data_IF_623483152205
#
_entry.id   IF_623483152205
#
_cell.length_a   1.000
_cell.length_b   1.000
_cell.length_c   1.000
_cell.angle_alpha   90.00
_cell.angle_beta   90.00
_cell.angle_gamma   90.00
#
_symmetry.space_group_name_H-M   'P 1'
#
loop_
_entity.id
_entity.type
_entity.pdbx_description
1 polymer ?
#
# COMPACT_ATOMS: atom_id res chain seq x y z
N UNK A 1 2.76 8.23 -22.12
CA UNK A 1 1.86 6.55 -22.19
C UNK A 1 1.10 6.26 -21.25
N UNK A 2 -0.36 6.56 -21.52
CA UNK A 2 -1.34 5.51 -20.82
C UNK A 2 -1.30 4.20 -20.69
N UNK A 3 -0.98 3.37 -19.60
CA UNK A 3 -1.31 2.10 -19.39
C UNK A 3 -2.66 1.26 -19.11
N UNK A 4 -3.29 0.61 -19.61
CA UNK A 4 -4.74 0.23 -19.44
C UNK A 4 -4.30 0.05 -18.27
N UNK A 5 -5.83 -0.17 -17.34
CA UNK A 5 -5.94 -0.51 -16.02
C UNK A 5 -6.95 -0.92 -15.86
N UNK A 6 -7.08 -2.33 -15.25
CA UNK A 6 -8.28 -2.93 -14.74
C UNK A 6 -9.00 -2.30 -13.62
N UNK A 7 -10.23 -1.86 -13.76
CA UNK A 7 -10.92 -1.10 -12.12
C UNK A 7 -11.50 -2.30 -11.54
N UNK A 8 -11.20 -2.30 -10.22
CA UNK A 8 -11.36 -3.22 -9.07
C UNK A 8 -11.77 -2.19 -8.03
N UNK A 9 -12.64 -2.79 -7.65
CA UNK A 9 -13.67 -2.42 -6.07
C UNK A 9 -12.75 -3.51 -4.90
N UNK A 10 -13.08 -2.32 -3.30
CA UNK A 10 -12.83 -3.39 -2.49
C UNK A 10 -12.78 -4.57 -1.98
N UNK A 11 -13.82 -4.52 -2.97
CA UNK A 11 -15.20 -6.11 -2.30
C UNK A 11 -14.16 -6.87 -3.14
N UNK A 12 -13.72 -6.73 -4.68
CA UNK A 12 -13.09 -7.57 -5.97
C UNK A 12 -11.43 -7.47 -5.61
N UNK A 13 -11.19 -6.92 -5.10
CA UNK A 13 -9.42 -6.82 -5.31
C UNK A 13 -9.13 -8.11 -4.57
N UNK A 14 -9.12 -8.57 -3.33
CA UNK A 14 -8.09 -9.81 -3.05
C UNK A 14 -8.77 -11.13 -4.09
N UNK A 15 -9.80 -10.89 -4.59
CA UNK A 15 -10.26 -11.80 -5.64
C UNK A 15 -9.50 -12.01 -7.27
N UNK A 16 -9.49 -10.80 -7.12
CA UNK A 16 -8.69 -10.51 -8.42
C UNK A 16 -6.76 -10.50 -8.72
N UNK A 17 -6.47 -9.99 -7.30
CA UNK A 17 -5.27 -10.10 -7.03
C UNK A 17 -4.87 -12.32 -6.53
N UNK A 18 -5.85 -12.66 -6.28
CA UNK A 18 -5.59 -14.23 -6.02
C UNK A 18 -5.29 -15.08 -7.79
N UNK A 19 -6.09 -14.31 -8.39
CA UNK A 19 -6.08 -15.12 -9.37
C UNK A 19 -4.99 -14.26 -10.41
N UNK A 20 -4.25 -13.34 -10.05
CA UNK A 20 -2.90 -12.80 -10.45
C UNK A 20 -2.21 -13.83 -10.08
N UNK A 21 -2.27 -14.14 -8.74
CA UNK A 21 -1.53 -15.20 -8.43
C UNK A 21 -1.06 -16.73 -8.42
N UNK A 22 -2.02 -17.20 -9.02
CA UNK A 22 -3.04 -18.54 -9.37
C UNK A 22 -1.97 -17.77 -11.02
N UNK A 23 -2.22 -17.29 -11.42
CA UNK A 23 -1.64 -17.22 -12.95
C UNK A 23 -0.32 -17.21 -12.83
N UNK A 24 0.39 -16.86 -12.19
CA UNK A 24 1.81 -16.59 -11.45
C UNK A 24 2.85 -15.25 -11.45
N UNK A 25 1.41 -14.16 -11.75
CA UNK A 25 1.82 -12.73 -11.55
C UNK A 25 2.63 -12.68 -10.38
N UNK A 26 3.87 -12.10 -9.87
CA UNK A 26 4.29 -11.55 -8.99
C UNK A 26 3.88 -10.16 -8.84
N UNK A 27 3.26 -9.27 -7.42
CA UNK A 27 3.78 -7.87 -7.03
C UNK A 27 4.93 -7.04 -7.23
N UNK A 28 4.54 -6.28 -7.77
CA UNK A 28 5.89 -5.40 -8.25
C UNK A 28 5.70 -4.55 -7.78
N UNK A 29 4.90 -3.74 -7.11
CA UNK A 29 4.84 -1.94 -6.27
C UNK A 29 3.11 -1.37 -6.28
N UNK A 30 2.73 -0.89 -5.23
CA UNK A 30 1.89 -0.06 -5.53
C UNK A 30 2.03 1.55 -5.82
N UNK A 31 1.41 2.51 -6.49
CA UNK A 31 0.85 3.87 -6.72
C UNK A 31 -0.05 4.30 -6.71
N UNK A 32 -0.10 5.62 -6.48
CA UNK A 32 -1.47 6.43 -5.71
C UNK A 32 -1.25 7.56 -6.55
N UNK A 33 -2.37 7.97 -6.12
CA UNK A 33 -2.87 9.67 -6.97
C UNK A 33 -3.82 9.96 -6.35
N UNK A 34 -3.42 11.26 -5.54
CA UNK A 34 -4.83 12.01 -5.28
C UNK A 34 -5.74 12.58 -6.04
N UNK A 35 -6.99 12.17 -6.12
CA UNK A 35 -7.96 12.80 -7.03
C UNK A 35 -8.38 14.15 -6.72
N UNK A 36 -8.65 13.98 -5.33
CA UNK A 36 -9.20 14.82 -4.95
C UNK A 36 -9.12 15.16 -2.83
N UNK A 37 -9.63 15.62 -2.00
CA UNK A 37 -9.61 16.07 -1.08
C UNK A 37 -9.86 14.90 0.17
N UNK A 38 -10.37 13.75 -0.60
CA UNK A 38 -11.47 12.90 0.07
C UNK A 38 -10.94 11.50 -0.97
N UNK A 39 -10.53 11.41 -2.26
CA UNK A 39 -10.48 10.19 -2.69
C UNK A 39 -8.94 10.16 -3.54
N UNK A 40 -8.68 8.73 -3.09
CA UNK A 40 -7.00 8.74 -2.92
C UNK A 40 -7.15 7.54 -4.77
N UNK A 41 -7.04 7.54 -5.48
CA UNK A 41 -6.78 6.35 -6.68
C UNK A 41 -5.22 5.87 -6.76
N UNK A 42 -5.60 4.13 -6.40
CA UNK A 42 -4.22 3.48 -6.18
C UNK A 42 -4.10 2.16 -7.44
N UNK A 43 -2.68 2.50 -7.49
CA UNK A 43 -2.86 1.04 -8.52
C UNK A 43 -2.04 -0.02 -8.38
N UNK A 44 -2.20 -1.13 -8.39
CA UNK A 44 -1.59 -2.35 -8.05
C UNK A 44 -1.19 -2.93 -9.49
N UNK A 45 0.44 -2.53 -9.35
CA UNK A 45 1.08 -3.13 -10.00
C UNK A 45 1.90 -4.52 -10.08
N UNK A 46 1.41 -5.43 -11.05
CA UNK A 46 1.99 -6.88 -11.13
C UNK A 46 2.42 -6.92 -12.79
N UNK A 47 3.65 -7.83 -12.00
CA UNK A 47 4.88 -8.68 -13.56
C UNK A 47 4.22 -10.10 -13.01
N UNK A 48 5.37 -10.45 -14.88
CA UNK A 48 5.17 -11.76 -15.04
C UNK A 48 6.43 -12.54 -14.11
N UNK A 49 6.29 -13.60 -13.22
CA UNK A 49 7.26 -13.98 -12.68
C UNK A 49 7.94 -14.65 -13.37
N UNK A 50 9.14 -14.29 -14.20
CA UNK A 50 9.83 -14.94 -15.23
C UNK A 50 10.80 -15.92 -14.43
N UNK A 51 10.99 -16.94 -14.66
CA UNK A 51 12.04 -18.12 -14.76
C UNK A 51 13.10 -17.63 -15.81
N UNK A 52 14.59 -18.46 -15.40
CA UNK A 52 15.51 -18.36 -16.52
C UNK A 52 15.15 -19.17 -17.74
N UNK A 53 14.49 -19.88 -17.59
CA UNK A 53 13.56 -20.77 -18.64
C UNK A 53 12.58 -19.92 -19.61
N UNK A 54 11.72 -19.13 -18.84
CA UNK A 54 11.05 -18.17 -20.11
C UNK A 54 11.87 -16.98 -20.59
N UNK A 55 13.04 -17.00 -20.58
CA UNK A 55 13.94 -16.19 -20.93
C UNK A 55 14.64 -16.58 -22.52
N UNK A 56 14.92 -15.59 -23.28
CA UNK A 56 15.99 -15.97 -23.97
C UNK A 56 16.86 -15.03 -24.34
N UNK A 57 18.51 -15.36 -24.69
CA UNK A 57 19.65 -14.41 -25.10
C UNK A 57 19.53 -14.01 -26.65
N UNK A 58 19.42 -12.78 -26.31
CA UNK A 58 19.42 -11.86 -28.03
C UNK A 58 21.00 -12.01 -27.77
N UNK A 59 21.44 -12.51 -28.78
CA UNK A 59 23.14 -11.92 -28.68
C UNK A 59 23.34 -10.88 -29.53
N UNK A 60 22.36 -10.40 -30.31
CA UNK A 60 22.49 -9.20 -31.14
C UNK A 60 22.67 -7.63 -29.68
N UNK A 61 22.07 -8.08 -28.66
CA UNK A 61 21.59 -6.50 -28.33
C UNK A 61 22.41 -6.90 -27.06
N UNK A 62 23.00 -8.17 -26.28
CA UNK A 62 23.53 -8.66 -25.37
C UNK A 62 22.47 -8.60 -24.03
N UNK A 63 21.28 -8.78 -24.45
CA UNK A 63 20.29 -8.76 -23.37
C UNK A 63 19.13 -10.11 -23.03
N UNK A 64 18.59 -10.47 -22.22
CA UNK A 64 17.57 -11.00 -21.99
C UNK A 64 16.07 -10.74 -22.13
N UNK A 65 15.73 -11.42 -22.82
CA UNK A 65 14.33 -10.94 -23.56
C UNK A 65 12.94 -11.96 -23.16
N UNK A 66 12.17 -11.65 -22.71
CA UNK A 66 11.04 -12.55 -22.65
C UNK A 66 10.87 -13.33 -23.82
N UNK A 67 10.46 -15.04 -23.50
CA UNK A 67 10.38 -16.01 -24.51
C UNK A 67 8.52 -15.83 -24.98
N UNK A 68 7.67 -15.40 -24.31
CA UNK A 68 6.34 -15.02 -24.33
C UNK A 68 6.05 -13.30 -23.94
N UNK A 69 5.73 -13.08 -24.28
CA UNK A 69 5.13 -11.30 -24.36
C UNK A 69 4.00 -11.16 -23.23
N UNK A 70 4.16 -11.45 -21.78
CA UNK A 70 3.38 -11.34 -21.31
C UNK A 70 3.18 -10.17 -20.70
N UNK A 71 2.64 -9.08 -20.72
CA UNK A 71 2.59 -7.39 -20.21
C UNK A 71 2.78 -7.59 -18.70
N UNK A 72 2.98 -6.18 -18.50
CA UNK A 72 2.39 -5.95 -16.57
C UNK A 72 0.88 -6.01 -16.61
N UNK A 73 0.56 -6.24 -15.43
CA UNK A 73 -1.06 -6.04 -15.22
C UNK A 73 -1.04 -4.66 -14.40
N UNK A 74 -1.94 -4.06 -14.17
CA UNK A 74 -2.37 -2.94 -13.77
C UNK A 74 -3.81 -3.16 -12.95
N UNK A 75 -3.75 -3.00 -11.77
CA UNK A 75 -5.37 -2.90 -10.86
C UNK A 75 -5.39 -1.57 -10.73
N UNK A 76 -6.77 -0.74 -11.11
CA UNK A 76 -6.89 0.36 -10.82
C UNK A 76 -8.23 0.58 -9.58
N UNK A 77 -7.83 1.00 -8.25
CA UNK A 77 -9.18 1.66 -7.53
C UNK A 77 -8.93 2.90 -7.27
N UNK A 78 -10.66 4.04 -6.89
CA UNK A 78 -10.58 4.41 -6.12
C UNK A 78 -11.08 4.41 -5.10
N UNK A 79 -10.81 4.79 -3.98
CA UNK A 79 -11.07 4.54 -2.66
C UNK A 79 -11.21 6.23 -1.83
N UNK A 80 -12.42 6.33 -0.95
CA UNK A 80 -12.66 7.66 0.24
C UNK A 80 -10.78 7.22 1.17
N UNK A 81 -10.63 8.42 0.94
CA UNK A 81 -9.41 8.31 2.56
C UNK A 81 -9.91 7.97 3.84
N UNK A 82 -11.19 7.91 4.29
CA UNK A 82 -11.91 7.28 5.33
C UNK A 82 -12.24 5.58 5.12
N UNK A 83 -12.61 5.60 4.19
CA UNK A 83 -12.63 3.72 3.59
C UNK A 83 -11.47 3.13 4.41
N UNK A 84 -11.88 1.30 5.08
CA UNK A 84 -10.86 0.73 4.87
C UNK A 84 -10.63 -0.15 3.66
N UNK A 85 -9.36 -0.12 3.24
CA UNK A 85 -8.96 -1.15 2.15
C UNK A 85 -8.66 -2.58 2.26
N UNK A 86 -9.19 -3.40 2.20
CA UNK A 86 -8.27 -4.72 1.84
C UNK A 86 -7.32 -4.79 1.71
N UNK A 87 -6.43 -5.38 2.80
CA UNK A 87 -5.05 -5.80 2.09
C UNK A 87 -4.68 -6.63 1.81
N UNK A 88 -3.59 -6.53 0.59
CA UNK A 88 -3.57 -7.96 -0.33
C UNK A 88 -1.99 -8.95 -0.22
N UNK A 89 -1.67 -8.52 1.84
CA UNK A 89 -0.88 -9.28 1.74
C UNK A 89 -1.09 -10.23 2.36
N UNK A 90 -2.41 -10.91 2.60
CA UNK A 90 -3.04 -12.72 2.49
C UNK A 90 -2.18 -13.08 1.11
N UNK A 91 -2.00 -12.48 0.26
CA UNK A 91 -1.75 -13.49 -1.15
C UNK A 91 -0.46 -12.94 -1.58
N UNK A 92 0.04 -11.56 -1.26
CA UNK A 92 1.43 -10.86 -1.60
C UNK A 92 1.61 -10.90 -0.09
N UNK A 93 2.60 -11.44 0.50
CA UNK A 93 2.99 -10.79 1.87
C UNK A 93 4.16 -9.53 1.99
N UNK A 94 4.54 -9.79 0.37
CA UNK A 94 5.74 -8.41 0.14
C UNK A 94 4.90 -7.23 0.29
N UNK A 95 3.68 -7.24 0.09
CA UNK A 95 3.00 -5.89 0.26
C UNK A 95 2.85 -5.01 1.51
N UNK A 96 3.05 -6.09 2.69
CA UNK A 96 3.49 -5.17 3.87
C UNK A 96 3.98 -4.19 3.91
N UNK A 97 4.91 -3.83 3.07
CA UNK A 97 5.89 -2.44 3.40
C UNK A 97 5.06 -1.46 3.05
N UNK A 98 4.93 -1.89 1.41
CA UNK A 98 4.54 -0.77 1.19
C UNK A 98 2.66 0.20 1.25
N UNK A 99 2.15 -1.14 1.54
CA UNK A 99 0.76 -0.58 1.82
C UNK A 99 1.07 0.03 3.37
N UNK A 100 1.93 -0.11 4.46
CA UNK A 100 2.29 0.52 5.35
C UNK A 100 3.27 2.45 4.85
N UNK A 101 3.67 2.17 3.86
CA UNK A 101 4.12 3.48 3.53
C UNK A 101 3.11 3.96 3.12
N UNK A 102 2.17 3.55 2.36
CA UNK A 102 0.56 4.38 2.07
C UNK A 102 0.05 4.85 3.00
N UNK A 103 0.04 4.02 4.14
CA UNK A 103 -0.89 4.70 5.54
C UNK A 103 -0.05 5.89 5.79
N UNK A 104 1.08 6.02 6.04
CA UNK A 104 2.05 6.80 6.71
C UNK A 104 1.87 7.97 5.82
N UNK A 105 2.26 7.97 4.24
CA UNK A 105 2.03 9.34 2.95
C UNK A 105 0.64 9.78 2.78
N UNK A 106 -0.62 8.96 2.86
CA UNK A 106 -1.27 9.24 2.55
C UNK A 106 -2.74 9.71 3.59
N UNK A 107 -2.60 8.33 4.29
CA UNK A 107 -3.68 8.35 5.69
C UNK A 107 -4.90 8.01 5.38
N UNK A 108 -4.67 6.96 4.79
CA UNK A 108 -5.67 5.34 4.40
C UNK A 108 -5.35 4.84 5.14
N UNK A 109 -6.65 3.65 5.44
CA UNK A 109 -6.40 2.36 5.90
C UNK A 109 -6.32 1.16 5.80
N UNK A 110 -5.51 0.23 6.02
CA UNK A 110 -5.79 -0.92 5.25
C UNK A 110 -6.33 -2.09 6.44
N UNK A 111 -6.97 -2.56 6.21
CA UNK A 111 -7.96 -3.78 7.10
C UNK A 111 -6.65 -5.56 6.88
N UNK A 112 -6.42 -5.76 7.73
CA UNK A 112 -5.98 -7.27 7.48
C UNK A 112 -4.52 -7.31 7.24
N UNK A 113 -3.44 -6.27 7.36
CA UNK A 113 -2.63 -6.55 7.89
C UNK A 113 -2.08 -7.05 9.28
N UNK A 114 -1.15 -7.80 8.88
CA UNK A 114 -0.26 -8.50 9.56
C UNK A 114 0.87 -7.87 10.67
N UNK A 115 1.27 -7.18 9.92
CA UNK A 115 1.79 -5.91 10.59
C UNK A 115 1.66 -4.54 10.38
N UNK A 116 1.04 -3.75 11.08
CA UNK A 116 0.46 -2.64 10.93
C UNK A 116 1.47 -1.50 11.96
N UNK A 117 1.92 -0.39 11.54
CA UNK A 117 2.39 0.54 12.00
C UNK A 117 1.57 1.88 12.39
N UNK A 118 0.16 1.50 11.97
CA UNK A 118 -0.64 2.62 12.48
C UNK A 118 -0.52 3.77 12.18
N UNK A 119 0.24 3.78 10.90
CA UNK A 119 0.77 5.51 10.33
C UNK A 119 2.15 5.83 10.91
N UNK A 120 3.04 5.28 11.70
CA UNK A 120 4.12 5.87 12.01
C UNK A 120 5.61 4.86 11.75
N UNK A 121 5.15 4.20 10.51
CA UNK A 121 6.63 3.68 10.02
C UNK A 121 7.60 4.16 9.54
N UNK A 122 7.41 5.75 9.28
CA UNK A 122 8.19 6.73 8.72
C UNK A 122 8.30 8.11 9.43
N UNK A 123 6.76 7.96 9.54
CA UNK A 123 6.53 9.07 10.44
C UNK A 123 7.01 9.51 12.03
N UNK A 124 7.75 10.26 12.33
CA UNK A 124 7.53 10.67 13.58
C UNK A 124 6.60 10.66 14.28
N UNK A 125 6.76 10.58 15.80
CA UNK A 125 5.73 11.44 16.72
C UNK A 125 5.05 12.70 16.30
N UNK A 126 6.18 13.41 15.93
CA UNK A 126 6.03 14.85 16.21
C UNK A 126 4.81 15.35 14.61
N UNK A 127 5.02 14.84 14.19
CA UNK A 127 3.97 15.10 12.65
C UNK A 127 2.88 14.81 12.65
N UNK A 128 2.08 15.93 12.51
CA UNK A 128 0.78 16.03 12.61
C UNK A 128 -0.06 15.44 11.45
N UNK A 129 0.49 15.22 10.51
CA UNK A 129 -0.40 15.13 9.26
C UNK A 129 0.66 14.28 8.08
N UNK A 130 0.03 13.44 7.42
CA UNK A 130 0.64 12.73 6.57
C UNK A 130 1.02 14.01 4.85
N UNK A 131 2.31 13.55 4.93
CA UNK A 131 2.64 14.66 3.42
C UNK A 131 2.17 15.13 2.34
N UNK A 132 1.31 13.85 1.98
CA UNK A 132 0.40 14.25 0.80
C UNK A 132 -1.04 13.97 1.14
N UNK A 133 -1.12 14.36 2.85
CA UNK A 133 -2.62 14.34 3.12
C UNK A 133 -2.79 15.34 3.80
N UNK A 134 -4.31 16.39 3.12
CA UNK A 134 -4.35 17.69 4.22
C UNK A 134 -5.49 17.72 5.10
N UNK A 135 -5.71 16.31 5.60
CA UNK A 135 -6.35 15.93 6.79
C UNK A 135 -5.96 15.89 7.61
N UNK A 136 -6.02 16.52 9.06
CA UNK A 136 -4.67 16.52 9.90
C UNK A 136 -5.00 15.36 10.65
N UNK A 137 -4.29 14.19 10.97
CA UNK A 137 -4.24 13.19 11.53
C UNK A 137 -4.34 13.88 13.11
N UNK A 138 -5.29 13.39 13.85
CA UNK A 138 -5.85 13.74 15.08
C UNK A 138 -4.87 12.37 15.61
N UNK A 139 -3.78 12.80 16.69
CA UNK A 139 -2.60 12.13 16.98
C UNK A 139 -2.90 11.48 18.19
N UNK A 140 -2.82 10.28 18.32
CA UNK A 140 -2.40 9.26 19.24
C UNK A 140 -1.79 9.46 20.39
N UNK A 141 -0.82 10.31 19.81
CA UNK A 141 0.32 10.67 21.21
C UNK A 141 0.31 11.89 21.85
N UNK A 142 -0.88 12.86 21.62
CA UNK A 142 -1.87 13.77 22.59
C UNK A 142 -2.21 12.99 23.91
N UNK A 143 -3.27 11.82 23.36
CA UNK A 143 -4.08 11.24 24.86
C UNK A 143 -3.02 10.82 25.59
N UNK A 144 -1.66 9.74 25.16
CA UNK A 144 -0.99 9.38 26.04
C UNK A 144 -0.11 10.35 26.84
N UNK A 145 0.02 11.54 26.34
CA UNK A 145 0.77 12.73 26.87
C UNK A 145 -0.01 13.06 28.21
N UNK A 146 -1.65 13.30 27.90
CA UNK A 146 -2.47 13.79 28.85
C UNK A 146 -2.71 12.39 29.95
N UNK A 147 -2.73 11.63 29.73
CA UNK A 147 -3.03 10.38 30.46
C UNK A 147 -1.77 10.35 31.13
N UNK A 148 -0.84 10.61 30.71
CA UNK A 148 0.90 10.51 31.76
C UNK A 148 0.81 11.76 32.75
N UNK A 149 0.37 13.05 32.17
CA UNK A 149 0.50 14.05 33.01
C UNK A 149 -0.79 13.89 34.26
N UNK A 150 -1.69 13.26 33.94
CA UNK A 150 -2.87 12.87 35.18
C UNK A 150 -2.41 11.71 36.13
N UNK A 151 -1.72 11.28 36.20
CA UNK A 151 -1.25 9.84 36.81
C UNK A 151 0.17 10.69 37.58
N UNK A 152 0.89 11.24 37.21
CA UNK A 152 1.66 12.14 37.94
C UNK A 152 1.36 13.62 39.03
N UNK A 153 0.57 14.06 38.21
CA UNK A 153 -0.69 14.70 39.31
C UNK A 153 -0.92 14.05 40.70
N UNK A 154 -1.43 12.94 40.62
CA UNK A 154 -1.97 11.72 41.84
C UNK A 154 -0.98 11.38 42.33
N UNK A 155 0.21 11.60 41.96
CA UNK A 155 1.04 10.73 43.39
C UNK A 155 1.94 11.67 43.97
N UNK A 156 1.82 13.03 43.89
CA UNK A 156 1.97 14.15 44.23
C UNK A 156 1.45 14.46 45.81
N UNK A 157 0.39 13.93 45.82
CA UNK A 157 -1.07 14.39 47.25
C UNK A 157 -1.45 13.37 48.36
N UNK A 158 -0.20 12.25 48.52
CA UNK A 158 -0.47 11.46 49.06
C UNK A 158 0.88 11.38 50.22
#
# INVERSE_FOLDING_TARGET
MFFEAKEVTPQTLLSEVQQLANAKYRFVTMSQTVMDEHTLRLFYHFDVNLTMSDLRHNAELCVWEPTDAKGMVHLRMDVNKKDHIPSITPVYFCAVLVENETQDQFGVRFSGLPLDYEGAMYLEGEVTHAPYFTMTTVRRSAAKAEAAKDDTAKGEKA
#
